data_IF_746357464552
#
_entry.id   IF_746357464552
#
_cell.length_a   1.000
_cell.length_b   1.000
_cell.length_c   1.000
_cell.angle_alpha   90.00
_cell.angle_beta   90.00
_cell.angle_gamma   90.00
#
_symmetry.space_group_name_H-M   'P 1'
#
loop_
_entity.id
_entity.type
_entity.pdbx_description
1 polymer ?
#
# COMPACT_ATOMS: atom_id res chain seq x y z
N UNK A 1 7.76 22.72 0.33
CA UNK A 1 8.68 22.23 -0.49
C UNK A 1 10.45 23.66 -0.10
N UNK A 2 9.86 23.86 1.26
CA UNK A 2 10.81 25.08 0.93
C UNK A 2 12.28 24.09 1.84
N UNK A 3 12.93 22.95 1.90
CA UNK A 3 13.21 22.33 3.26
C UNK A 3 14.14 21.33 2.49
N UNK A 4 14.06 20.66 1.51
CA UNK A 4 14.38 19.77 0.72
C UNK A 4 15.75 20.46 0.22
N UNK A 5 16.90 20.04 1.43
CA UNK A 5 18.25 19.70 0.74
C UNK A 5 18.96 19.19 -0.63
N UNK A 6 19.67 19.46 -1.72
CA UNK A 6 20.39 18.81 -2.68
C UNK A 6 20.81 17.57 -1.75
N UNK A 7 21.50 17.58 -1.37
CA UNK A 7 21.55 16.42 -0.79
C UNK A 7 20.08 15.28 -0.29
N UNK A 8 19.42 15.57 0.05
CA UNK A 8 18.48 14.59 0.47
C UNK A 8 17.65 14.62 -0.95
N UNK A 9 17.82 15.24 -2.09
CA UNK A 9 17.24 14.99 -3.36
C UNK A 9 18.37 13.46 -4.21
N UNK A 10 19.65 13.99 -4.00
CA UNK A 10 21.10 12.92 -4.15
C UNK A 10 20.71 11.48 -3.82
N UNK A 11 20.30 11.52 -2.31
CA UNK A 11 19.77 10.22 -1.51
C UNK A 11 19.33 9.35 -1.92
N UNK A 12 17.09 10.07 -2.47
CA UNK A 12 16.54 9.89 -3.17
C UNK A 12 17.05 9.00 -4.27
N UNK A 13 17.83 9.78 -4.99
CA UNK A 13 18.17 9.50 -6.74
C UNK A 13 18.84 8.02 -6.28
N UNK A 14 19.72 7.97 -6.14
CA UNK A 14 20.72 6.93 -5.45
C UNK A 14 19.75 5.80 -5.07
N UNK A 15 19.14 5.81 -4.04
CA UNK A 15 18.56 4.99 -3.52
C UNK A 15 17.74 4.12 -4.68
N UNK A 16 16.10 4.82 -5.22
CA UNK A 16 15.35 4.53 -6.33
C UNK A 16 15.52 4.76 -7.71
N UNK A 17 16.65 5.45 -8.32
CA UNK A 17 16.64 5.46 -9.95
C UNK A 17 18.59 5.14 -9.96
N UNK A 18 19.42 5.53 -9.05
CA UNK A 18 20.83 5.27 -9.39
C UNK A 18 20.99 4.26 -9.81
N UNK A 19 20.51 3.04 -10.11
CA UNK A 19 20.44 1.41 -11.28
C UNK A 19 19.77 1.86 -12.40
N UNK A 20 18.69 2.75 -12.77
CA UNK A 20 17.99 2.61 -13.95
C UNK A 20 18.75 2.15 -14.94
N UNK A 21 18.56 1.49 -16.03
CA UNK A 21 18.91 1.41 -17.12
C UNK A 21 17.99 1.64 -18.63
N UNK A 22 16.84 2.34 -17.67
CA UNK A 22 15.86 2.55 -18.86
C UNK A 22 14.55 3.60 -18.72
N UNK A 23 14.14 4.52 -19.39
CA UNK A 23 13.07 5.00 -18.77
C UNK A 23 12.09 5.01 -18.33
N UNK A 24 11.41 3.47 -18.26
CA UNK A 24 10.81 2.95 -17.93
C UNK A 24 11.21 2.97 -15.84
N UNK A 25 12.35 2.18 -16.02
CA UNK A 25 12.93 1.78 -14.89
C UNK A 25 13.09 3.35 -14.05
N UNK A 26 13.34 4.69 -14.34
CA UNK A 26 13.35 5.62 -14.12
C UNK A 26 12.41 5.84 -13.61
N UNK A 27 11.02 5.97 -14.54
CA UNK A 27 9.23 6.48 -14.10
C UNK A 27 9.27 5.65 -12.63
N UNK A 28 9.48 4.18 -12.66
CA UNK A 28 8.84 3.41 -12.04
C UNK A 28 9.73 3.88 -10.47
N UNK A 29 10.36 3.97 -10.25
CA UNK A 29 11.49 4.71 -9.62
C UNK A 29 11.03 6.07 -8.74
N UNK A 30 10.83 6.89 -9.76
CA UNK A 30 10.48 8.31 -9.36
C UNK A 30 8.81 7.57 -8.59
N UNK A 31 7.85 6.78 -9.01
CA UNK A 31 6.53 7.03 -8.69
C UNK A 31 6.84 5.98 -7.38
N UNK A 32 7.75 5.15 -7.20
CA UNK A 32 7.78 4.51 -6.15
C UNK A 32 8.39 5.46 -4.86
N UNK A 33 9.33 6.26 -4.76
CA UNK A 33 9.88 7.28 -3.93
C UNK A 33 8.75 8.08 -3.61
N UNK A 34 7.67 8.62 -4.52
CA UNK A 34 6.51 9.79 -4.24
C UNK A 34 5.92 9.24 -3.26
N UNK A 35 5.01 7.69 -3.79
CA UNK A 35 4.37 7.07 -3.22
C UNK A 35 4.60 6.51 -1.87
N UNK A 36 6.07 6.08 -1.66
CA UNK A 36 6.11 5.55 -0.70
C UNK A 36 6.31 7.10 0.72
N UNK A 37 7.29 7.92 0.16
CA UNK A 37 7.17 9.28 0.96
C UNK A 37 5.73 9.21 1.47
N UNK A 38 4.73 9.77 0.40
CA UNK A 38 3.50 10.78 0.65
C UNK A 38 2.64 9.78 1.97
N UNK A 39 2.43 8.08 1.22
CA UNK A 39 1.41 7.23 1.74
C UNK A 39 2.36 5.74 2.58
N UNK A 40 2.67 5.25 2.13
CA UNK A 40 3.79 4.28 3.03
C UNK A 40 4.50 4.32 4.26
N UNK A 41 5.58 5.21 4.17
CA UNK A 41 6.02 5.86 5.52
C UNK A 41 4.69 6.20 6.81
N UNK A 42 4.07 7.36 5.68
CA UNK A 42 2.94 7.34 7.33
C UNK A 42 2.59 6.65 7.78
N UNK A 43 1.94 5.67 6.60
CA UNK A 43 1.06 4.48 6.88
C UNK A 43 1.71 3.38 8.01
N UNK A 44 2.58 3.40 7.61
CA UNK A 44 3.38 2.17 8.16
C UNK A 44 3.74 2.95 9.92
N UNK A 45 4.41 4.15 10.36
CA UNK A 45 4.43 4.35 11.50
C UNK A 45 3.26 5.17 11.79
N UNK A 46 2.01 5.38 11.68
CA UNK A 46 0.70 5.61 12.01
C UNK A 46 0.41 3.84 12.43
N UNK A 47 0.53 2.78 12.00
CA UNK A 47 0.58 1.49 12.59
C UNK A 47 0.99 1.43 13.28
N UNK A 48 2.45 1.24 13.55
CA UNK A 48 3.47 1.59 14.47
C UNK A 48 3.14 1.86 16.25
N UNK A 49 2.52 3.14 15.72
CA UNK A 49 2.39 4.18 17.36
C UNK A 49 0.96 3.60 17.57
N UNK A 50 -0.28 2.68 16.42
CA UNK A 50 -1.30 2.41 16.79
C UNK A 50 -1.17 1.23 18.24
N UNK A 51 0.08 0.24 17.17
CA UNK A 51 0.44 -0.75 17.87
C UNK A 51 0.78 -0.41 19.39
N UNK A 52 2.33 0.42 19.34
CA UNK A 52 2.61 0.56 20.55
C UNK A 52 1.88 1.09 22.05
N UNK A 53 1.17 1.71 21.60
CA UNK A 53 0.02 1.77 22.62
C UNK A 53 -0.92 1.04 22.71
N UNK A 54 -0.75 -0.29 22.14
CA UNK A 54 -1.52 -1.72 22.68
C UNK A 54 -3.22 -1.77 21.68
N UNK A 55 -3.02 -0.66 20.98
CA UNK A 55 -4.28 -1.19 20.48
C UNK A 55 -3.76 -2.20 18.94
N UNK A 56 -5.42 -3.32 18.44
CA UNK A 56 -5.24 -3.67 18.05
C UNK A 56 -5.50 -3.14 16.61
N UNK A 57 -4.57 -3.42 15.77
CA UNK A 57 -3.92 -3.25 13.99
C UNK A 57 -4.19 -4.00 13.42
N UNK A 58 -4.79 -3.54 12.22
CA UNK A 58 -4.78 -4.10 11.00
C UNK A 58 -4.03 -3.67 10.01
N UNK A 59 -3.49 -4.42 9.06
CA UNK A 59 -2.82 -3.63 7.86
C UNK A 59 -2.24 -4.35 6.48
N UNK A 60 -2.92 -3.23 5.58
CA UNK A 60 -2.64 -4.13 3.88
C UNK A 60 -2.32 -3.47 2.64
N UNK A 61 -1.65 -3.85 1.79
CA UNK A 61 -1.52 -3.46 0.91
C UNK A 61 -2.24 -3.88 -0.20
N UNK A 62 -3.35 -2.86 -1.34
CA UNK A 62 -3.82 -3.40 -2.43
C UNK A 62 -3.37 -3.32 -3.50
N UNK A 63 -3.21 -4.06 -4.25
CA UNK A 63 -2.16 -4.69 -5.36
C UNK A 63 -3.08 -4.61 -6.85
N UNK A 64 -4.26 -5.17 -6.85
CA UNK A 64 -5.01 -5.19 -7.88
C UNK A 64 -5.92 -4.42 -8.92
N UNK A 65 -5.21 -5.00 -10.04
CA UNK A 65 -5.45 -3.68 -11.61
C UNK A 65 -6.93 -3.67 -11.63
N UNK A 66 -7.90 -2.55 -11.34
CA UNK A 66 -9.23 -2.93 -11.65
C UNK A 66 -9.13 -3.13 -13.58
N UNK A 67 -10.02 -4.35 -14.09
CA UNK A 67 -10.46 -4.19 -15.17
C UNK A 67 -11.33 -2.99 -15.97
N UNK A 68 -11.95 -2.35 -15.35
CA UNK A 68 -12.73 -1.56 -15.31
C UNK A 68 -11.67 0.35 -16.02
N UNK A 69 -10.56 0.12 -15.73
CA UNK A 69 -9.71 1.05 -16.18
C UNK A 69 -8.55 1.02 -17.25
N UNK A 70 -9.13 -0.38 -17.61
CA UNK A 70 -8.59 -0.87 -19.43
C UNK A 70 -8.54 0.10 -20.84
N UNK A 71 -7.72 0.72 -21.36
CA UNK A 71 -7.89 1.17 -22.13
C UNK A 71 -7.77 2.85 -21.77
N UNK A 72 -7.95 2.96 -20.65
CA UNK A 72 -7.98 4.80 -19.73
C UNK A 72 -6.66 5.12 -18.82
N UNK A 73 -6.56 4.24 -18.38
CA UNK A 73 -5.44 4.75 -17.47
C UNK A 73 -4.12 3.61 -18.39
N UNK A 74 -3.08 4.17 -18.44
CA UNK A 74 -1.58 3.47 -18.75
C UNK A 74 -1.58 1.97 -18.07
N UNK A 75 -0.74 1.17 -18.98
CA UNK A 75 -0.84 -0.57 -18.94
C UNK A 75 0.59 -0.54 -17.58
N UNK A 76 1.26 0.40 -17.57
CA UNK A 76 2.06 0.14 -16.48
C UNK A 76 1.57 0.44 -15.14
N UNK A 77 0.82 1.04 -15.42
CA UNK A 77 -0.22 1.36 -13.74
C UNK A 77 -0.34 0.15 -13.41
N UNK A 78 -0.17 0.05 -11.66
CA UNK A 78 -0.71 -1.36 -11.19
C UNK A 78 -2.35 -1.10 -10.65
N UNK A 79 -2.20 -1.28 -9.29
CA UNK A 79 -3.02 -0.90 -8.27
C UNK A 79 -2.69 0.91 -7.96
N UNK A 80 -3.75 1.73 -8.87
CA UNK A 80 -3.46 3.02 -7.95
C UNK A 80 -4.25 3.55 -7.06
N UNK A 81 -4.21 4.93 -6.71
CA UNK A 81 -4.76 5.83 -5.70
C UNK A 81 -5.95 5.45 -5.70
N UNK A 82 -6.74 5.06 -4.73
CA UNK A 82 -8.31 4.73 -3.97
C UNK A 82 -8.88 3.49 -5.43
N UNK A 83 -7.89 2.33 -5.89
CA UNK A 83 -8.77 1.65 -6.68
C UNK A 83 -9.39 0.71 -5.75
N UNK A 84 -9.21 0.37 -4.61
CA UNK A 84 -9.31 -0.42 -3.80
C UNK A 84 -10.88 0.21 -3.00
N UNK A 85 -11.26 1.68 -3.80
CA UNK A 85 -12.74 1.76 -3.08
C UNK A 85 -13.91 1.48 -3.72
N UNK A 86 -13.15 0.94 -5.61
CA UNK A 86 -14.39 0.31 -6.19
C UNK A 86 -14.73 -0.86 -5.41
N UNK A 87 -13.90 -1.51 -4.83
CA UNK A 87 -14.31 -3.10 -3.95
C UNK A 87 -15.08 -3.05 -3.25
N UNK A 88 -14.64 -1.96 -2.43
CA UNK A 88 -15.36 -1.67 -1.04
C UNK A 88 -16.31 -1.55 -1.09
N UNK A 89 -16.99 -0.72 -1.93
CA UNK A 89 -18.38 -0.55 -2.29
C UNK A 89 -18.99 -1.37 -3.26
N UNK A 90 -18.34 -2.50 -3.17
CA UNK A 90 -19.57 -3.20 -4.31
C UNK A 90 -20.09 -2.72 -5.97
N UNK A 91 -18.68 -1.60 -6.68
CA UNK A 91 -18.58 -1.26 -8.40
C UNK A 91 -18.58 -2.53 -8.91
N UNK A 92 -18.09 -3.85 -9.02
CA UNK A 92 -18.08 -4.48 -9.38
C UNK A 92 -19.41 -5.12 -9.35
N UNK A 93 -20.61 -5.03 -9.02
CA UNK A 93 -22.26 -5.45 -8.74
C UNK A 93 -23.22 -4.42 -9.49
N UNK A 94 -22.69 -3.29 -10.04
CA UNK A 94 -23.00 -2.47 -10.57
C UNK A 94 -22.94 -1.59 -12.00
N UNK A 95 -21.96 -1.18 -11.70
CA UNK A 95 -20.99 -0.76 -13.29
C UNK A 95 -21.40 -1.47 -14.54
N UNK A 96 -21.62 -2.72 -14.51
CA UNK A 96 -20.80 -3.64 -15.62
C UNK A 96 -19.10 -3.66 -15.82
N UNK A 97 -18.69 -4.38 -16.20
CA UNK A 97 -16.95 -4.59 -16.66
C UNK A 97 -16.28 -4.96 -15.48
N UNK A 98 -16.99 -6.08 -14.79
CA UNK A 98 -15.83 -6.46 -13.88
C UNK A 98 -15.56 -7.73 -14.35
N UNK A 99 -14.70 -8.70 -14.26
CA UNK A 99 -14.04 -9.85 -14.09
C UNK A 99 -15.14 -11.04 -13.31
N UNK A 100 -15.13 -11.90 -13.19
CA UNK A 100 -16.10 -12.96 -11.92
C UNK A 100 -14.58 -12.84 -11.19
N UNK A 101 -13.34 -12.98 -11.23
CA UNK A 101 -12.36 -12.57 -10.47
C UNK A 101 -12.19 -11.45 -9.37
N UNK A 102 -12.92 -10.16 -10.33
CA UNK A 102 -13.13 -8.81 -9.01
C UNK A 102 -14.31 -8.99 -8.37
N UNK A 103 -15.71 -9.59 -9.23
CA UNK A 103 -16.82 -9.57 -8.27
C UNK A 103 -16.25 -11.08 -6.89
N UNK A 104 -15.57 -11.95 -7.22
CA UNK A 104 -15.06 -12.38 -5.75
C UNK A 104 -14.04 -11.35 -4.61
N UNK A 105 -12.99 -10.88 -5.70
CA UNK A 105 -12.48 -10.04 -4.61
C UNK A 105 -13.51 -8.91 -3.93
N UNK A 106 -14.29 -8.49 -4.22
CA UNK A 106 -15.33 -7.11 -4.31
C UNK A 106 -16.03 -7.87 -2.49
N UNK A 107 -16.37 -9.06 -3.18
CA UNK A 107 -17.08 -9.88 -2.06
C UNK A 107 -16.36 -10.13 -1.38
N UNK A 108 -15.03 -10.36 -0.96
CA UNK A 108 -13.72 -11.04 -0.13
C UNK A 108 -13.29 -9.45 0.67
N UNK A 109 -13.24 -8.26 -0.21
CA UNK A 109 -13.03 -7.23 0.43
C UNK A 109 -14.10 -6.78 1.34
N UNK A 110 -15.18 -6.66 1.31
CA UNK A 110 -16.49 -6.33 1.79
C UNK A 110 -16.69 -7.05 2.68
N UNK A 111 -16.02 -8.71 3.03
CA UNK A 111 -16.33 -9.04 3.91
C UNK A 111 -15.63 -9.36 5.29
N UNK A 112 -14.20 -8.40 4.69
CA UNK A 112 -13.02 -8.13 5.69
C UNK A 112 -13.59 -6.91 6.39
N UNK A 113 -13.83 -5.75 5.68
CA UNK A 113 -14.38 -4.12 6.07
C UNK A 113 -15.57 -4.45 6.92
N UNK A 114 -16.88 -5.23 6.12
CA UNK A 114 -18.00 -5.67 7.52
C UNK A 114 -17.60 -6.46 8.87
N UNK A 115 -16.44 -7.31 8.65
CA UNK A 115 -16.26 -8.27 9.89
C UNK A 115 -15.28 -7.33 10.55
N UNK A 116 -14.39 -6.47 10.36
CA UNK A 116 -13.77 -5.39 10.95
C UNK A 116 -14.78 -4.56 11.66
N UNK A 117 -15.97 -3.72 11.09
CA UNK A 117 -17.20 -2.89 11.04
C UNK A 117 -17.71 -3.55 12.36
N UNK A 118 -17.68 -4.81 12.58
CA UNK A 118 -19.11 -5.69 13.88
C UNK A 118 -18.01 -5.64 14.79
N UNK A 119 -16.98 -6.51 14.89
CA UNK A 119 -16.10 -7.45 15.67
C UNK A 119 -14.67 -6.27 15.80
N UNK A 120 -14.32 -5.65 15.52
CA UNK A 120 -12.75 -4.78 15.44
C UNK A 120 -11.65 -5.94 14.85
N UNK A 121 -12.22 -7.28 14.46
CA UNK A 121 -11.22 -8.47 13.52
C UNK A 121 -12.04 -8.50 12.07
N UNK A 122 -11.16 -8.53 11.24
CA UNK A 122 -11.72 -8.41 9.90
C UNK A 122 -11.82 -10.03 9.27
N UNK A 123 -11.05 -10.92 10.51
CA UNK A 123 -11.12 -12.75 9.98
C UNK A 123 -12.43 -13.37 10.02
N UNK A 124 -12.98 -13.86 9.18
CA UNK A 124 -14.33 -14.84 9.44
C UNK A 124 -14.16 -16.21 8.43
N UNK A 125 -15.30 -16.98 8.37
CA UNK A 125 -15.08 -18.27 7.39
C UNK A 125 -14.93 -17.95 6.44
N UNK A 126 -14.04 -18.43 5.68
CA UNK A 126 -13.75 -18.72 3.94
C UNK A 126 -13.27 -17.31 3.88
N UNK A 127 -12.23 -16.70 4.36
CA UNK A 127 -11.27 -15.67 4.35
C UNK A 127 -9.83 -16.10 4.45
N UNK A 128 -8.84 -15.99 4.03
CA UNK A 128 -7.64 -15.83 4.21
C UNK A 128 -7.52 -15.15 5.29
N UNK A 129 -6.69 -15.58 6.71
CA UNK A 129 -5.88 -15.24 7.80
C UNK A 129 -5.51 -13.79 7.78
N UNK A 130 -5.77 -12.76 7.87
CA UNK A 130 -5.29 -11.37 7.98
C UNK A 130 -4.91 -11.24 9.22
N UNK A 131 -3.54 -11.62 9.39
CA UNK A 131 -2.62 -11.25 10.90
C UNK A 131 -2.95 -9.87 11.35
N UNK A 132 -3.12 -9.88 12.67
CA UNK A 132 -2.86 -8.44 13.43
C UNK A 132 -1.40 -8.31 13.10
N UNK A 133 -1.08 -6.70 13.00
CA UNK A 133 0.10 -5.76 13.23
C UNK A 133 0.58 -5.82 14.19
N UNK A 134 1.26 -6.84 14.24
CA UNK A 134 1.74 -6.83 15.40
C UNK A 134 3.57 -6.36 15.65
N UNK A 135 4.79 -7.06 16.63
CA UNK A 135 6.31 -7.00 16.26
C UNK A 135 6.60 -7.20 15.23
N UNK A 136 6.24 -8.60 14.37
CA UNK A 136 6.55 -8.92 13.24
C UNK A 136 5.99 -8.20 11.67
N UNK A 137 5.13 -6.80 12.12
CA UNK A 137 4.26 -6.25 11.15
C UNK A 137 3.95 -7.10 9.84
N UNK A 138 3.15 -8.47 10.25
CA UNK A 138 2.47 -8.72 9.51
C UNK A 138 1.37 -7.84 8.63
N UNK A 139 0.82 -8.07 7.72
CA UNK A 139 -0.19 -7.50 7.05
C UNK A 139 -0.71 -8.68 5.97
N UNK A 140 -1.89 -7.67 5.32
CA UNK A 140 -2.60 -8.53 4.36
C UNK A 140 -2.54 -7.69 2.75
N UNK A 141 -1.61 -8.46 1.81
CA UNK A 141 -1.75 -8.48 0.47
C UNK A 141 -3.02 -8.71 -0.30
N UNK A 142 -3.66 -7.73 -0.65
CA UNK A 142 -5.00 -7.83 -1.20
C UNK A 142 -4.83 -7.87 -2.73
N UNK A 143 -5.09 -8.90 -3.23
CA UNK A 143 -4.92 -9.53 -4.83
C UNK A 143 -5.98 -10.09 -4.68
N UNK A 144 -6.47 -10.24 -6.24
CA UNK A 144 -6.79 -11.35 -7.12
C UNK A 144 -6.95 -12.81 -5.76
N UNK A 145 -5.66 -13.16 -5.21
CA UNK A 145 -5.55 -13.84 -4.34
C UNK A 145 -4.73 -12.62 -2.69
N UNK A 146 -5.10 -13.03 -1.82
CA UNK A 146 -4.54 -12.86 -0.69
C UNK A 146 -3.48 -13.17 -0.05
N UNK A 147 -2.56 -12.68 0.34
CA UNK A 147 -1.32 -13.46 0.96
C UNK A 147 -0.62 -12.49 2.22
N UNK A 148 -0.60 -13.40 3.40
CA UNK A 148 -0.14 -12.48 4.69
C UNK A 148 1.50 -11.96 3.92
N UNK A 149 1.95 -10.98 4.10
CA UNK A 149 2.82 -10.05 4.01
C UNK A 149 3.80 -10.10 5.73
N UNK A 150 4.95 -9.78 5.51
CA UNK A 150 5.94 -8.99 6.39
C UNK A 150 6.15 -7.77 5.81
N UNK A 151 6.53 -7.01 7.10
CA UNK A 151 7.52 -5.82 6.81
C UNK A 151 7.22 -4.99 5.48
N UNK A 152 6.21 -4.47 5.36
CA UNK A 152 5.95 -3.90 4.13
C UNK A 152 7.22 -3.02 3.85
N UNK A 153 8.11 -3.36 2.49
CA UNK A 153 8.85 -2.71 1.97
C UNK A 153 10.47 -1.87 2.85
N UNK A 154 10.56 -3.12 3.70
CA UNK A 154 11.61 -2.95 5.27
C UNK A 154 12.80 -1.93 4.86
N UNK A 155 13.90 -2.09 3.93
CA UNK A 155 14.54 -1.50 3.37
C UNK A 155 14.19 0.01 3.41
N UNK A 156 12.94 0.49 2.44
CA UNK A 156 12.88 1.56 1.68
C UNK A 156 12.10 2.37 2.90
N UNK A 157 11.15 2.11 3.91
CA UNK A 157 10.86 2.71 4.74
C UNK A 157 11.97 2.48 6.33
N UNK A 158 13.16 1.57 6.13
CA UNK A 158 14.01 2.73 7.16
C UNK A 158 15.16 3.62 6.59
N UNK A 159 15.28 3.36 5.15
CA UNK A 159 15.79 4.89 4.32
C UNK A 159 14.77 5.88 4.76
N UNK A 160 13.27 5.80 4.30
CA UNK A 160 12.72 7.09 4.53
C UNK A 160 13.03 7.58 6.03
N UNK A 161 12.62 6.72 6.87
CA UNK A 161 13.28 6.84 8.59
C UNK A 161 14.32 7.56 8.71
N UNK A 162 15.43 7.25 8.30
CA UNK A 162 16.34 7.77 8.66
C UNK A 162 16.72 9.35 7.89
N UNK A 163 16.40 9.35 6.97
CA UNK A 163 16.32 10.59 6.00
C UNK A 163 15.23 11.54 6.74
N UNK A 164 14.03 10.84 6.75
CA UNK A 164 13.28 12.27 7.09
C UNK A 164 13.63 12.70 8.87
N UNK A 165 14.54 11.71 9.75
CA UNK A 165 15.58 11.74 10.52
C UNK A 165 16.38 13.13 10.52
N UNK A 166 17.32 12.84 9.34
CA UNK A 166 18.66 13.83 9.49
C UNK A 166 17.81 14.92 8.99
N UNK A 167 16.91 15.23 8.13
CA UNK A 167 16.29 16.77 7.60
C UNK A 167 15.84 17.43 8.71
N UNK A 168 15.07 16.65 9.53
CA UNK A 168 14.96 17.30 10.74
C UNK A 168 15.67 17.74 11.72
N UNK A 169 16.88 17.53 11.94
CA UNK A 169 18.10 17.49 12.52
C UNK A 169 18.54 18.84 11.93
N UNK A 170 18.37 18.92 10.47
CA UNK A 170 19.46 20.31 9.64
C UNK A 170 18.50 21.47 9.91
N UNK A 171 17.32 21.33 10.73
CA UNK A 171 16.59 22.61 10.84
C UNK A 171 16.89 23.21 12.25
#
# INVERSE_FOLDING_TARGET
FQDITSEAVDQVYHEYIGNAESRAQVRDGILDAIGDFLFVLSATEVARYHRDAGNPVYFYEFQHRPSSVAGVVPEFVKADHADEIAFVFGKPFLAGYATEEEHKLSRTVMKYWTNFARNGNPNGEGLVYWPQYGLNERYLEIDLMQNAGKKLKERKMEFWTQLTKQMMNER
#
